data_IF_232907660103
#
_entry.id   IF_232907660103
#
_cell.length_a   1.000
_cell.length_b   1.000
_cell.length_c   1.000
_cell.angle_alpha   90.00
_cell.angle_beta   90.00
_cell.angle_gamma   90.00
#
_symmetry.space_group_name_H-M   'P 1'
#
loop_
_entity.id
_entity.type
_entity.pdbx_description
1 polymer ?
#
# COMPACT_ATOMS: atom_id res chain seq x y z
N UNK A 1 23.99 29.87 11.50
CA UNK A 1 25.05 28.44 11.56
C UNK A 1 24.04 27.42 12.86
N UNK A 2 23.30 27.24 11.75
CA UNK A 2 22.86 25.52 12.76
C UNK A 2 24.09 24.23 12.28
N UNK A 3 25.05 23.58 13.33
CA UNK A 3 25.34 22.48 12.95
C UNK A 3 24.44 21.23 13.03
N UNK A 4 24.13 20.44 12.13
CA UNK A 4 23.26 19.31 12.41
C UNK A 4 24.27 18.10 13.49
N UNK A 5 23.80 17.54 14.46
CA UNK A 5 24.49 16.26 15.07
C UNK A 5 24.47 15.02 14.02
N UNK A 6 25.68 14.91 13.61
CA UNK A 6 25.48 13.72 13.09
C UNK A 6 25.09 12.31 13.93
N UNK A 7 24.37 11.85 13.94
CA UNK A 7 24.26 10.12 14.37
C UNK A 7 24.71 9.14 14.20
N UNK A 8 25.17 8.30 14.95
CA UNK A 8 26.29 7.52 14.90
C UNK A 8 25.54 6.36 14.05
N UNK A 9 26.30 5.56 12.94
CA UNK A 9 25.46 4.58 12.24
C UNK A 9 25.28 3.35 12.69
N UNK A 10 24.10 2.99 13.23
CA UNK A 10 24.60 1.55 13.73
C UNK A 10 24.80 0.50 12.63
N UNK A 11 25.50 -0.61 13.13
CA UNK A 11 25.75 -1.14 12.00
C UNK A 11 25.01 -2.88 11.67
N UNK A 12 23.83 -2.58 12.39
CA UNK A 12 23.01 -3.71 12.47
C UNK A 12 21.40 -3.52 11.27
N UNK A 13 21.50 -2.52 10.51
CA UNK A 13 20.52 -2.70 9.54
C UNK A 13 21.56 -2.60 8.25
N UNK A 14 21.74 -3.66 8.19
CA UNK A 14 21.83 -4.51 6.82
C UNK A 14 20.46 -5.33 7.17
N UNK A 15 19.60 -4.88 5.65
CA UNK A 15 18.59 -5.88 5.24
C UNK A 15 19.14 -6.66 4.62
N UNK A 16 19.47 -7.97 5.82
CA UNK A 16 19.69 -9.15 5.40
C UNK A 16 18.61 -9.87 4.70
N UNK A 17 17.96 -9.25 3.59
CA UNK A 17 17.66 -10.17 2.54
C UNK A 17 18.30 -11.32 2.61
N UNK A 18 17.62 -12.67 2.87
CA UNK A 18 18.15 -14.25 2.47
C UNK A 18 18.49 -14.18 1.21
N UNK A 19 19.72 -13.73 0.95
CA UNK A 19 20.08 -14.41 -1.10
C UNK A 19 19.80 -15.59 -1.44
N UNK A 20 18.60 -15.89 -1.68
CA UNK A 20 18.41 -17.00 -2.22
C UNK A 20 18.85 -17.45 -3.88
N UNK A 21 19.62 -18.46 -3.79
CA UNK A 21 20.06 -18.99 -5.48
C UNK A 21 19.18 -18.29 -6.68
N UNK A 22 19.52 -17.44 -7.39
CA UNK A 22 18.80 -17.52 -8.72
C UNK A 22 17.57 -18.30 -9.12
N UNK A 23 18.00 -19.64 -9.15
CA UNK A 23 16.69 -20.71 -9.56
C UNK A 23 16.20 -20.92 -8.29
N UNK A 24 16.26 -20.26 -7.20
CA UNK A 24 15.21 -20.53 -6.01
C UNK A 24 14.42 -18.91 -6.17
N UNK A 25 15.18 -18.41 -6.67
CA UNK A 25 13.73 -16.94 -6.94
C UNK A 25 13.41 -16.71 -7.90
N UNK A 26 13.59 -17.50 -9.42
CA UNK A 26 12.97 -17.96 -10.23
C UNK A 26 11.55 -18.81 -10.16
N UNK A 27 11.56 -19.63 -8.79
CA UNK A 27 10.90 -21.04 -8.61
C UNK A 27 9.32 -19.80 -7.88
N UNK A 28 10.33 -19.08 -7.03
CA UNK A 28 9.39 -18.50 -5.93
C UNK A 28 8.23 -17.44 -6.41
N UNK A 29 9.16 -17.09 -8.07
CA UNK A 29 8.40 -16.06 -8.60
C UNK A 29 7.71 -16.85 -9.37
N UNK A 30 8.03 -17.62 -10.06
CA UNK A 30 6.88 -18.37 -10.63
C UNK A 30 5.16 -19.34 -9.73
N UNK A 31 5.94 -19.28 -8.49
CA UNK A 31 4.90 -20.14 -7.96
C UNK A 31 4.26 -18.60 -7.56
N UNK A 32 4.33 -17.64 -6.73
CA UNK A 32 3.76 -16.43 -6.71
C UNK A 32 2.78 -16.09 -8.28
N UNK A 33 3.66 -16.14 -8.69
CA UNK A 33 2.47 -15.93 -10.27
C UNK A 33 1.10 -16.76 -10.48
N UNK A 34 1.75 -18.29 -10.38
CA UNK A 34 0.71 -18.84 -10.45
C UNK A 34 -0.33 -18.99 -9.44
N UNK A 35 -0.41 -18.83 -8.32
CA UNK A 35 -1.22 -18.05 -7.17
C UNK A 35 -2.22 -16.97 -7.42
N UNK A 36 -1.53 -15.73 -7.56
CA UNK A 36 -1.81 -15.19 -8.31
C UNK A 36 -3.18 -15.03 -9.76
N UNK A 37 -2.87 -15.57 -10.98
CA UNK A 37 -3.61 -16.33 -11.87
C UNK A 37 -4.95 -17.23 -11.33
N UNK A 38 -4.52 -18.02 -10.64
CA UNK A 38 -5.54 -19.01 -9.90
C UNK A 38 -6.75 -18.05 -9.11
N UNK A 39 -6.15 -16.67 -8.01
CA UNK A 39 -6.77 -16.00 -7.59
C UNK A 39 -7.96 -15.46 -8.67
N UNK A 40 -7.19 -14.78 -9.79
CA UNK A 40 -7.96 -14.37 -10.93
C UNK A 40 -9.45 -15.10 -11.24
N UNK A 41 -8.89 -15.88 -11.07
CA UNK A 41 -9.72 -17.22 -12.50
C UNK A 41 -11.31 -17.29 -11.03
N UNK A 42 -10.64 -17.59 -9.91
CA UNK A 42 -11.67 -17.41 -8.52
C UNK A 42 -12.54 -16.44 -8.10
N UNK A 43 -12.44 -15.25 -8.81
CA UNK A 43 -12.66 -13.62 -8.55
C UNK A 43 -13.85 -13.69 -10.36
N UNK A 44 -12.58 -13.94 -11.28
CA UNK A 44 -14.11 -13.76 -12.42
C UNK A 44 -15.06 -14.90 -11.93
N UNK A 45 -14.86 -15.90 -11.70
CA UNK A 45 -16.24 -17.50 -11.36
C UNK A 45 -16.67 -16.24 -10.51
N UNK A 46 -16.78 -15.80 -8.86
CA UNK A 46 -17.58 -15.14 -8.34
C UNK A 46 -18.55 -14.15 -9.09
N UNK A 47 -17.69 -12.87 -9.97
CA UNK A 47 -18.34 -12.28 -10.91
C UNK A 47 -19.03 -12.84 -11.84
N UNK A 48 -19.44 -14.38 -11.86
CA UNK A 48 -20.36 -14.63 -13.53
C UNK A 48 -19.38 -14.59 -14.49
N UNK A 49 -18.48 -14.14 -14.59
CA UNK A 49 -17.35 -13.90 -16.00
C UNK A 49 -16.51 -15.69 -15.93
N UNK A 50 -17.54 -16.15 -16.48
CA UNK A 50 -16.92 -17.79 -16.98
C UNK A 50 -15.40 -17.45 -18.05
N UNK A 51 -15.96 -16.66 -18.94
CA UNK A 51 -14.87 -16.06 -20.19
C UNK A 51 -13.25 -15.94 -19.51
N UNK A 52 -13.50 -14.92 -18.56
CA UNK A 52 -12.08 -14.30 -17.92
C UNK A 52 -11.40 -15.46 -17.04
N UNK A 53 -12.61 -16.23 -16.42
CA UNK A 53 -12.03 -17.42 -15.57
C UNK A 53 -11.19 -18.38 -16.17
N UNK A 54 -11.69 -18.41 -17.62
CA UNK A 54 -11.37 -19.73 -18.34
C UNK A 54 -9.82 -19.26 -18.95
N UNK A 55 -9.59 -17.92 -19.12
CA UNK A 55 -8.30 -17.05 -19.47
C UNK A 55 -7.34 -16.79 -18.64
N UNK A 56 -7.94 -16.86 -17.11
CA UNK A 56 -6.74 -16.94 -16.45
C UNK A 56 -6.24 -18.87 -15.88
N UNK A 57 -7.20 -19.55 -15.56
CA UNK A 57 -6.47 -20.82 -15.97
C UNK A 57 -5.63 -21.15 -17.01
N UNK A 58 -6.36 -20.78 -18.45
CA UNK A 58 -5.64 -20.64 -19.31
C UNK A 58 -3.83 -20.23 -19.02
N UNK A 59 -3.75 -18.94 -19.08
CA UNK A 59 -2.21 -18.63 -18.45
C UNK A 59 -1.64 -19.50 -17.33
N UNK A 60 -2.23 -19.71 -16.26
CA UNK A 60 -2.07 -20.54 -14.95
C UNK A 60 -1.49 -21.92 -15.15
N UNK A 61 -1.62 -22.61 -16.69
CA UNK A 61 -1.15 -23.53 -16.44
C UNK A 61 -0.11 -23.57 -17.32
N UNK A 62 0.22 -22.55 -18.74
CA UNK A 62 1.41 -22.47 -18.95
C UNK A 62 2.62 -21.85 -17.76
N UNK A 63 1.87 -20.72 -16.86
CA UNK A 63 2.99 -21.00 -15.27
C UNK A 63 3.52 -21.87 -15.15
N UNK A 64 2.75 -23.35 -14.75
CA UNK A 64 2.55 -24.46 -14.49
C UNK A 64 3.69 -25.31 -14.97
N UNK A 65 3.49 -25.46 -16.35
CA UNK A 65 4.57 -25.86 -17.10
C UNK A 65 5.64 -25.14 -16.88
N UNK A 66 6.23 -24.15 -17.38
CA UNK A 66 7.40 -23.58 -16.37
C UNK A 66 8.10 -23.35 -14.93
N UNK A 67 7.13 -23.59 -14.13
CA UNK A 67 7.16 -24.22 -13.02
C UNK A 67 7.70 -25.66 -12.95
N UNK A 68 7.84 -26.55 -14.02
CA UNK A 68 8.22 -28.06 -13.66
C UNK A 68 9.88 -27.71 -14.41
N UNK A 69 9.54 -26.75 -15.47
CA UNK A 69 11.25 -26.81 -16.22
C UNK A 69 12.23 -26.03 -15.55
N UNK A 70 11.51 -25.01 -14.83
CA UNK A 70 12.27 -24.49 -13.56
C UNK A 70 12.86 -25.28 -12.71
N UNK A 71 12.06 -26.04 -12.12
CA UNK A 71 12.67 -27.10 -10.76
C UNK A 71 13.30 -28.25 -11.42
N UNK A 72 13.21 -28.58 -12.79
CA UNK A 72 13.97 -29.12 -13.38
C UNK A 72 15.73 -28.36 -13.84
N UNK A 73 15.89 -27.37 -13.53
CA UNK A 73 17.35 -26.41 -13.90
C UNK A 73 17.28 -26.24 -14.80
N UNK A 74 15.98 -25.95 -15.96
CA UNK A 74 16.34 -25.52 -17.65
C UNK A 74 15.88 -23.85 -17.18
N UNK A 75 16.70 -23.21 -18.25
CA UNK A 75 16.13 -21.48 -18.04
C UNK A 75 14.92 -21.44 -18.75
N UNK A 76 13.93 -20.27 -17.81
CA UNK A 76 13.16 -20.32 -18.51
C UNK A 76 12.85 -18.72 -18.52
N UNK A 77 12.18 -18.76 -20.03
CA UNK A 77 12.32 -17.31 -20.23
C UNK A 77 10.99 -16.57 -19.46
N UNK A 78 11.11 -15.77 -18.55
CA UNK A 78 10.56 -14.43 -17.73
C UNK A 78 9.89 -13.77 -18.26
N UNK A 79 9.93 -13.31 -19.39
CA UNK A 79 9.32 -12.58 -20.13
C UNK A 79 7.87 -13.15 -21.08
N UNK A 80 7.41 -14.44 -21.15
CA UNK A 80 6.41 -15.13 -21.42
C UNK A 80 5.42 -15.26 -20.69
N UNK A 81 5.95 -14.81 -19.03
CA UNK A 81 5.21 -14.74 -18.01
C UNK A 81 4.18 -14.07 -18.40
N UNK A 82 2.70 -14.04 -18.49
CA UNK A 82 1.99 -12.81 -18.53
C UNK A 82 1.70 -11.87 -17.55
N UNK A 83 1.43 -10.87 -17.41
CA UNK A 83 1.32 -9.83 -16.32
C UNK A 83 -0.02 -10.18 -15.93
N UNK A 84 -0.73 -10.04 -14.39
CA UNK A 84 -1.96 -10.31 -14.13
C UNK A 84 -2.51 -8.79 -14.17
N UNK A 85 -3.19 -9.24 -14.98
CA UNK A 85 -4.13 -7.58 -15.33
C UNK A 85 -4.85 -7.26 -13.51
N UNK A 86 -3.80 -5.93 -13.40
CA UNK A 86 -4.29 -5.36 -11.59
C UNK A 86 -5.59 -5.28 -12.17
N UNK A 87 -6.58 -6.12 -11.98
CA UNK A 87 -8.07 -5.18 -12.14
C UNK A 87 -7.71 -4.66 -10.40
N UNK A 88 -8.00 -3.01 -10.15
CA UNK A 88 -8.01 -2.29 -9.02
C UNK A 88 -8.08 -2.77 -7.86
N UNK A 89 -8.96 -3.72 -7.62
CA UNK A 89 -9.44 -4.73 -6.48
C UNK A 89 -7.96 -5.46 -5.53
N UNK A 90 -6.63 -5.26 -6.19
CA UNK A 90 -5.86 -5.64 -5.68
C UNK A 90 -5.23 -4.60 -4.87
N UNK A 91 -5.80 -3.47 -4.77
CA UNK A 91 -5.77 -2.27 -3.69
C UNK A 91 -7.01 -1.97 -2.78
N UNK A 92 -7.95 -3.15 -2.64
CA UNK A 92 -8.50 -2.74 -1.95
C UNK A 92 -7.83 -3.34 -0.68
N UNK A 93 -7.35 -2.90 0.35
CA UNK A 93 -7.06 -3.05 1.93
C UNK A 93 -8.32 -3.48 2.18
N UNK A 94 -8.64 -4.70 1.80
CA UNK A 94 -9.39 -5.84 2.68
C UNK A 94 -9.85 -5.47 4.21
N UNK A 95 -11.14 -5.57 4.88
CA UNK A 95 -10.92 -5.18 5.94
C UNK A 95 -9.92 -6.33 6.45
N UNK A 96 -8.97 -5.53 7.50
CA UNK A 96 -7.42 -5.74 7.84
C UNK A 96 -7.70 -7.28 8.61
N UNK A 97 -7.22 -8.13 7.48
CA UNK A 97 -7.28 -9.56 7.88
C UNK A 97 -6.90 -9.74 9.29
N UNK A 98 -7.95 -9.72 10.74
CA UNK A 98 -7.70 -10.34 11.65
C UNK A 98 -6.39 -10.11 12.42
N UNK A 99 -5.60 -9.21 12.47
CA UNK A 99 -5.30 -8.97 13.71
C UNK A 99 -6.10 -8.24 14.57
N UNK A 100 -6.45 -8.49 15.03
CA UNK A 100 -6.83 -8.03 16.66
C UNK A 100 -6.11 -6.95 16.99
N UNK A 101 -5.88 -5.57 16.61
CA UNK A 101 -5.30 -4.43 17.53
C UNK A 101 -5.62 -4.70 18.83
N UNK A 102 -4.97 -4.65 19.64
CA UNK A 102 -4.93 -4.81 20.78
C UNK A 102 -6.20 -3.53 21.60
N UNK A 103 -6.85 -3.95 22.14
CA UNK A 103 -7.69 -2.79 22.17
C UNK A 103 -7.49 -1.31 22.51
N UNK A 104 -6.34 -1.27 23.52
CA UNK A 104 -5.21 -0.45 23.47
C UNK A 104 -4.73 0.90 22.47
N UNK A 105 -4.20 -0.07 21.47
CA UNK A 105 -3.95 0.73 20.25
C UNK A 105 -5.05 1.41 19.55
N UNK A 106 -6.50 0.59 19.72
CA UNK A 106 -7.44 1.09 18.73
C UNK A 106 -7.94 2.43 19.88
N UNK A 107 -7.74 2.73 21.00
CA UNK A 107 -8.34 3.65 21.54
C UNK A 107 -7.09 4.54 21.94
N UNK A 108 -5.90 4.92 21.70
CA UNK A 108 -4.85 5.44 21.37
C UNK A 108 -4.93 6.24 20.64
N UNK A 109 -5.14 5.31 18.99
CA UNK A 109 -4.95 5.88 17.66
C UNK A 109 -6.24 6.80 18.12
N UNK A 110 -8.05 6.40 18.04
CA UNK A 110 -8.83 6.95 17.92
C UNK A 110 -9.01 7.91 19.01
N UNK A 111 -8.00 8.53 20.27
CA UNK A 111 -7.68 9.74 20.80
C UNK A 111 -7.06 10.68 20.09
N UNK A 112 -5.71 10.05 19.55
CA UNK A 112 -4.94 10.92 19.19
C UNK A 112 -5.76 11.74 18.02
N UNK A 113 -6.53 10.77 16.88
CA UNK A 113 -7.14 11.34 15.87
C UNK A 113 -8.71 12.63 16.37
N UNK A 114 -9.06 12.33 17.34
CA UNK A 114 -9.84 13.08 17.98
C UNK A 114 -8.54 14.53 18.26
N UNK A 115 -7.96 14.80 18.85
CA UNK A 115 -7.15 15.66 19.50
C UNK A 115 -6.85 16.59 18.15
N UNK A 116 -6.12 15.58 17.11
CA UNK A 116 -5.59 16.14 15.61
C UNK A 116 -6.97 17.43 15.09
N UNK A 117 -8.36 16.86 15.15
CA UNK A 117 -9.32 17.50 14.68
C UNK A 117 -9.71 18.22 15.50
N UNK A 118 -9.66 18.58 16.94
CA UNK A 118 -9.59 19.48 17.51
C UNK A 118 -8.80 20.94 17.09
N UNK A 119 -7.40 20.43 17.57
CA UNK A 119 -6.44 21.06 16.67
C UNK A 119 -6.64 22.12 15.70
N UNK A 120 -7.23 20.91 14.37
CA UNK A 120 -7.34 21.97 13.05
C UNK A 120 -8.55 22.93 13.03
N UNK A 121 -9.48 22.34 14.02
CA UNK A 121 -10.56 23.76 13.85
C UNK A 121 -10.45 24.76 14.95
N UNK A 122 -9.41 24.62 16.08
CA UNK A 122 -9.01 25.76 16.91
C UNK A 122 -8.35 26.56 15.81
N UNK A 123 -7.09 26.04 14.65
CA UNK A 123 -6.83 27.11 13.86
C UNK A 123 -7.63 27.51 12.85
N UNK A 124 -8.43 26.76 12.31
CA UNK A 124 -9.39 27.28 11.21
C UNK A 124 -9.59 28.26 11.77
N UNK A 125 -10.97 28.15 13.18
CA UNK A 125 -10.96 29.23 13.99
C UNK A 125 -10.45 30.85 14.31
N UNK A 126 -9.25 30.26 14.51
CA UNK A 126 -8.58 30.88 15.49
C UNK A 126 -8.23 31.92 13.92
N UNK A 127 -7.55 31.24 12.46
CA UNK A 127 -7.34 32.15 11.38
C UNK A 127 -8.53 33.18 10.89
N UNK A 128 -9.79 32.42 10.78
CA UNK A 128 -11.15 32.77 10.57
C UNK A 128 -11.21 34.43 11.67
N UNK A 129 -11.17 34.36 12.74
CA UNK A 129 -11.52 35.55 13.90
C UNK A 129 -10.11 36.67 13.73
N UNK A 130 -9.10 35.92 13.55
CA UNK A 130 -7.47 37.01 12.91
C UNK A 130 -7.67 37.47 11.71
N UNK A 131 -8.22 37.01 10.74
CA UNK A 131 -8.67 37.03 9.56
C UNK A 131 -9.71 38.78 9.76
N UNK A 132 -10.46 38.41 10.93
CA UNK A 132 -11.63 39.38 10.72
C UNK A 132 -11.23 40.67 11.93
N UNK A 133 -10.46 40.19 12.77
CA UNK A 133 -9.82 41.64 14.11
C UNK A 133 -9.23 42.24 12.78
N UNK A 134 -8.05 41.41 12.08
CA UNK A 134 -7.30 42.68 11.28
C UNK A 134 -8.03 43.15 10.16
N UNK A 135 -9.23 42.42 9.72
CA UNK A 135 -10.23 43.62 8.65
C UNK A 135 -11.06 44.79 9.93
N UNK A 136 -10.84 44.59 10.96
CA UNK A 136 -12.05 45.63 11.79
C UNK A 136 -10.85 46.92 11.70
N UNK A 137 -9.10 46.91 12.27
CA UNK A 137 -8.66 47.60 12.17
C UNK A 137 -8.09 48.84 11.29
N UNK A 138 -8.48 48.61 9.95
CA UNK A 138 -8.83 49.28 8.81
C UNK A 138 -10.35 50.09 8.55
N UNK A 139 -11.34 49.93 9.53
CA UNK A 139 -12.32 50.44 9.69
C UNK A 139 -12.90 51.12 11.11
N UNK A 140 -11.77 51.74 11.72
CA UNK A 140 -12.14 52.56 13.33
C UNK A 140 -11.41 54.07 12.61
N UNK A 141 -11.16 54.39 11.63
CA UNK A 141 -10.51 55.65 11.07
C UNK A 141 -11.40 56.35 9.96
N UNK A 142 -12.83 55.94 9.86
CA UNK A 142 -13.74 56.39 8.82
C UNK A 142 -15.13 56.59 9.22
N UNK A 143 -15.60 57.85 10.19
CA UNK A 143 -16.41 58.00 10.73
C UNK A 143 -16.55 58.40 12.36
N UNK A 144 -15.93 59.74 12.98
CA UNK A 144 -17.31 60.77 12.98
C UNK A 144 -16.48 61.83 12.96
N UNK A 145 -16.82 63.04 12.24
CA UNK A 145 -16.70 64.04 12.15
C UNK A 145 -16.89 65.17 13.94
#
# INVERSE_FOLDING_TARGET
CWALPQDPQDPRFTPQTPFLPPAQLQVQFLELRHKQLVQGALRAKRCQDLVGAREFLRRARGVQAMLGAARAGLPVDLTQVPEVPLDGAEFELGPARGVPTPPEVTKTFLGLAGALRRQHQLCLSFSRQFAQLGNIAETTERGWG
#
